data_IF_020436445945
#
_entry.id   IF_020436445945
#
_cell.length_a   1.000
_cell.length_b   1.000
_cell.length_c   1.000
_cell.angle_alpha   90.00
_cell.angle_beta   90.00
_cell.angle_gamma   90.00
#
_symmetry.space_group_name_H-M   'P 1'
#
loop_
_entity.id
_entity.type
_entity.pdbx_description
1 polymer ?
#
# COMPACT_ATOMS: atom_id res chain seq x y z
N UNK A 1 -15.78 -3.26 -5.67
CA UNK A 1 -15.95 -4.46 -5.81
C UNK A 1 -17.40 -4.34 -7.22
N UNK A 2 -16.96 -5.42 -7.83
CA UNK A 2 -17.56 -5.31 -9.36
C UNK A 2 -19.32 -5.75 -8.67
N UNK A 3 -20.46 -5.28 -8.64
CA UNK A 3 -21.76 -5.54 -8.06
C UNK A 3 -22.50 -5.72 -9.22
N UNK A 4 -23.64 -6.44 -9.20
CA UNK A 4 -24.90 -6.56 -10.03
C UNK A 4 -25.89 -6.28 -9.16
N UNK A 5 -26.23 -5.39 -9.21
CA UNK A 5 -28.14 -4.86 -8.80
C UNK A 5 -28.71 -5.84 -9.40
N UNK A 6 -29.87 -6.26 -8.22
CA UNK A 6 -30.92 -7.40 -8.66
C UNK A 6 -31.95 -6.65 -8.38
N UNK A 7 -33.02 -6.02 -9.24
CA UNK A 7 -33.77 -4.95 -9.19
C UNK A 7 -35.68 -5.41 -9.35
N UNK A 8 -36.25 -5.68 -8.58
CA UNK A 8 -37.95 -6.17 -8.38
C UNK A 8 -38.81 -4.86 -9.86
N UNK A 9 -40.40 -5.62 -10.02
CA UNK A 9 -40.59 -5.19 -10.81
C UNK A 9 -41.19 -3.62 -10.53
N UNK A 10 -40.92 -3.53 -9.24
CA UNK A 10 -41.01 -2.20 -8.72
C UNK A 10 -39.71 -0.78 -9.03
N UNK A 11 -38.66 -1.59 -8.90
CA UNK A 11 -37.76 -0.77 -9.05
C UNK A 11 -36.80 -0.25 -7.60
N UNK A 12 -37.13 -1.66 -7.04
CA UNK A 12 -36.56 -1.79 -5.41
C UNK A 12 -35.54 -2.79 -5.41
N UNK A 13 -34.32 -2.81 -4.75
CA UNK A 13 -33.27 -3.37 -4.56
C UNK A 13 -33.37 -4.37 -4.00
N UNK A 14 -33.96 -5.78 -4.33
CA UNK A 14 -33.72 -7.25 -3.26
C UNK A 14 -32.32 -7.62 -2.84
N UNK A 15 -31.12 -7.78 -4.22
CA UNK A 15 -30.24 -7.98 -3.41
C UNK A 15 -29.36 -8.07 -4.54
N UNK A 16 -28.10 -7.96 -4.37
CA UNK A 16 -26.97 -8.26 -5.57
C UNK A 16 -25.85 -9.01 -5.80
N UNK A 17 -25.51 -9.17 -7.02
CA UNK A 17 -24.20 -10.43 -7.26
C UNK A 17 -23.08 -9.54 -6.92
N UNK A 18 -21.90 -9.83 -6.43
CA UNK A 18 -20.92 -9.35 -6.26
C UNK A 18 -19.53 -10.60 -7.79
N UNK A 19 -18.83 -10.21 -8.19
CA UNK A 19 -17.92 -10.76 -8.70
C UNK A 19 -17.09 -11.62 -7.59
N UNK A 20 -16.13 -12.80 -7.82
CA UNK A 20 -15.85 -13.73 -6.89
C UNK A 20 -14.36 -12.77 -6.42
N UNK A 21 -14.13 -12.39 -5.61
CA UNK A 21 -12.89 -11.80 -4.59
C UNK A 21 -11.64 -13.49 -5.07
N UNK A 22 -10.74 -12.66 -4.92
CA UNK A 22 -9.50 -13.91 -4.54
C UNK A 22 -9.23 -14.26 -3.06
N UNK A 23 -10.10 -13.85 -2.16
CA UNK A 23 -10.81 -14.19 -0.98
C UNK A 23 -11.76 -13.54 -0.28
N UNK A 24 -12.02 -14.02 0.73
CA UNK A 24 -13.21 -13.66 1.28
C UNK A 24 -13.47 -12.76 2.38
N UNK A 25 -12.15 -12.59 2.54
CA UNK A 25 -11.82 -11.11 3.56
C UNK A 25 -11.85 -9.67 3.25
N UNK A 26 -12.26 -9.23 1.89
CA UNK A 26 -12.55 -8.00 1.47
C UNK A 26 -14.22 -7.89 1.70
N UNK A 27 -15.11 -9.06 1.62
CA UNK A 27 -16.53 -9.26 1.67
C UNK A 27 -16.70 -9.24 3.35
N UNK A 28 -15.66 -9.30 4.47
CA UNK A 28 -15.71 -9.80 5.79
C UNK A 28 -16.28 -8.25 5.75
N UNK A 29 -15.07 -7.38 5.32
CA UNK A 29 -14.14 -6.38 5.66
C UNK A 29 -15.34 -4.76 5.17
N UNK A 30 -16.18 -5.50 3.96
CA UNK A 30 -17.41 -4.80 3.27
C UNK A 30 -18.82 -4.50 4.20
N UNK A 31 -18.97 -5.96 4.52
CA UNK A 31 -19.87 -6.07 5.35
C UNK A 31 -19.56 -5.67 6.81
N UNK A 32 -18.71 -5.40 7.75
CA UNK A 32 -18.62 -5.18 9.00
C UNK A 32 -18.65 -3.36 8.52
N UNK A 33 -18.28 -2.93 7.65
CA UNK A 33 -18.52 -1.34 7.28
C UNK A 33 -19.68 -0.68 7.92
N UNK A 34 -21.14 -1.72 7.30
CA UNK A 34 -22.21 -1.02 7.57
C UNK A 34 -22.89 -0.98 8.54
N UNK A 35 -23.20 0.19 8.93
CA UNK A 35 -24.10 0.53 10.32
C UNK A 35 -24.93 -0.88 10.11
N UNK A 36 -25.72 -1.33 11.50
CA UNK A 36 -26.87 -2.43 11.04
C UNK A 36 -26.37 -3.45 10.50
N UNK A 37 -25.31 -4.38 9.99
CA UNK A 37 -24.50 -4.95 10.12
C UNK A 37 -23.95 -5.90 11.46
N UNK A 38 -24.30 -6.99 11.73
CA UNK A 38 -24.06 -7.95 12.54
C UNK A 38 -23.66 -9.24 12.30
N UNK A 39 -23.04 -9.98 13.67
CA UNK A 39 -23.08 -11.80 13.44
C UNK A 39 -22.47 -11.81 12.37
N UNK A 40 -21.53 -11.48 11.40
CA UNK A 40 -20.73 -12.18 10.23
C UNK A 40 -19.72 -13.17 10.66
N UNK A 41 -20.61 -14.29 10.35
CA UNK A 41 -19.92 -15.66 9.93
C UNK A 41 -19.73 -16.82 8.75
N UNK A 42 -18.40 -17.12 9.40
CA UNK A 42 -18.62 -18.10 7.72
C UNK A 42 -18.92 -18.89 7.65
N UNK A 43 -19.75 -19.65 6.66
CA UNK A 43 -20.17 -21.27 6.54
C UNK A 43 -19.46 -22.22 5.97
N UNK A 44 -18.73 -23.11 6.10
CA UNK A 44 -18.02 -24.12 5.11
C UNK A 44 -18.64 -25.33 4.59
N UNK A 45 -19.96 -25.62 5.20
CA UNK A 45 -20.31 -26.93 4.75
C UNK A 45 -22.03 -26.51 4.26
N UNK A 46 -22.21 -25.70 3.79
CA UNK A 46 -23.35 -25.25 2.93
C UNK A 46 -23.06 -24.40 1.50
N UNK A 47 -23.68 -24.03 0.76
CA UNK A 47 -23.65 -23.45 -0.65
C UNK A 47 -24.12 -21.54 -0.03
N UNK A 48 -24.13 -21.79 0.85
CA UNK A 48 -24.13 -20.81 2.15
C UNK A 48 -22.41 -20.45 2.74
N UNK A 49 -22.23 -19.42 1.59
CA UNK A 49 -20.55 -18.80 2.29
C UNK A 49 -20.43 -18.01 3.17
N UNK A 50 -21.10 -16.91 3.56
CA UNK A 50 -21.65 -16.53 4.67
C UNK A 50 -22.92 -16.10 5.39
N UNK A 51 -23.21 -16.16 6.63
CA UNK A 51 -24.32 -15.46 7.36
C UNK A 51 -24.13 -14.08 8.22
N UNK A 52 -24.88 -13.25 8.06
CA UNK A 52 -25.04 -12.17 9.03
C UNK A 52 -26.54 -11.98 9.61
N UNK A 53 -26.63 -10.82 10.34
CA UNK A 53 -27.73 -10.26 9.83
C UNK A 53 -27.41 -8.48 9.75
N UNK A 54 -28.32 -7.92 9.59
CA UNK A 54 -28.60 -6.60 8.98
C UNK A 54 -30.01 -5.88 9.65
N UNK A 55 -29.74 -4.92 10.51
CA UNK A 55 -31.16 -4.26 11.27
C UNK A 55 -32.00 -5.63 12.24
N UNK A 56 -31.31 -6.91 12.45
CA UNK A 56 -32.14 -7.73 13.42
C UNK A 56 -32.33 -8.83 12.20
N UNK A 57 -32.55 -8.67 10.96
CA UNK A 57 -32.84 -9.75 9.86
C UNK A 57 -31.78 -10.70 9.48
N UNK A 58 -31.67 -11.84 9.29
CA UNK A 58 -31.33 -13.10 8.71
C UNK A 58 -30.94 -12.51 7.05
N UNK A 59 -29.52 -12.30 6.69
CA UNK A 59 -28.74 -12.37 5.63
C UNK A 59 -27.70 -13.21 5.25
N UNK A 60 -27.45 -13.55 3.89
CA UNK A 60 -26.83 -14.65 3.24
C UNK A 60 -25.61 -13.93 2.23
N UNK A 61 -24.78 -14.88 2.23
CA UNK A 61 -23.66 -14.73 0.93
C UNK A 61 -23.96 -16.17 0.49
N UNK A 62 -24.43 -16.49 -0.79
CA UNK A 62 -24.30 -17.68 -1.52
C UNK A 62 -24.00 -17.61 -2.84
N UNK A 63 -23.44 -19.06 -2.65
CA UNK A 63 -22.52 -19.14 -4.13
C UNK A 63 -23.59 -19.77 -5.37
N UNK A 64 -24.03 -19.50 -6.38
CA UNK A 64 -25.18 -20.02 -6.99
C UNK A 64 -25.22 -21.00 -7.88
N UNK A 65 -23.66 -21.16 -8.46
CA UNK A 65 -23.76 -21.78 -9.72
C UNK A 65 -22.27 -22.86 -9.35
N UNK A 66 -21.76 -22.77 -7.83
CA UNK A 66 -20.31 -23.56 -8.10
C UNK A 66 -19.62 -23.63 -9.17
N UNK A 67 -19.43 -22.72 -9.82
CA UNK A 67 -18.17 -21.90 -10.48
C UNK A 67 -17.53 -21.15 -10.16
N UNK A 68 -17.67 -20.61 -8.77
CA UNK A 68 -16.83 -19.49 -8.45
C UNK A 68 -17.36 -18.25 -9.32
N UNK A 69 -17.84 -18.27 -10.10
CA UNK A 69 -18.17 -17.00 -10.98
C UNK A 69 -18.44 -15.52 -9.88
N UNK A 70 -19.36 -15.89 -9.44
CA UNK A 70 -20.41 -14.72 -8.46
C UNK A 70 -21.06 -15.31 -6.88
N UNK A 71 -20.73 -14.22 -6.27
CA UNK A 71 -21.74 -14.52 -4.99
C UNK A 71 -22.89 -13.54 -5.26
N UNK A 72 -24.06 -14.26 -4.68
CA UNK A 72 -25.19 -13.12 -4.32
C UNK A 72 -25.37 -12.74 -2.75
N UNK A 73 -25.72 -11.80 -2.87
CA UNK A 73 -25.69 -10.94 -1.26
C UNK A 73 -27.34 -10.77 -1.21
N UNK A 74 -27.89 -11.33 0.16
CA UNK A 74 -29.36 -10.60 0.50
C UNK A 74 -30.05 -11.09 1.41
N UNK A 75 -31.15 -11.01 1.38
CA UNK A 75 -32.32 -11.80 2.42
C UNK A 75 -31.86 -13.52 2.48
N UNK A 76 -31.87 -13.87 3.37
CA UNK A 76 -31.99 -15.13 3.64
C UNK A 76 -33.49 -15.94 3.52
N UNK A 77 -34.32 -15.23 4.09
CA UNK A 77 -36.01 -15.88 3.49
C UNK A 77 -36.48 -14.65 2.84
N UNK A 78 -36.61 -14.12 1.72
CA UNK A 78 -37.11 -13.11 0.81
C UNK A 78 -38.70 -13.76 0.59
N UNK A 79 -39.76 -12.62 0.90
CA UNK A 79 -39.12 -11.18 0.42
C UNK A 79 -38.79 -10.29 2.08
N UNK A 80 -38.09 -9.48 2.10
CA UNK A 80 -37.48 -8.75 3.18
C UNK A 80 -37.81 -7.36 2.62
N UNK A 81 -38.73 -6.22 3.41
CA UNK A 81 -38.84 -4.90 3.33
C UNK A 81 -37.63 -3.96 3.65
N UNK A 82 -36.47 -4.53 3.86
CA UNK A 82 -35.40 -3.61 3.64
C UNK A 82 -34.48 -3.29 3.15
N UNK A 83 -34.11 -1.80 3.04
CA UNK A 83 -33.56 -1.09 1.97
C UNK A 83 -31.45 -1.86 1.99
N UNK A 84 -31.48 -2.33 1.04
CA UNK A 84 -30.14 -3.29 1.09
C UNK A 84 -29.04 -2.06 0.66
N UNK A 85 -29.71 -0.83 0.12
CA UNK A 85 -28.57 -0.25 -0.66
C UNK A 85 -27.47 0.25 0.34
N UNK A 86 -27.35 0.46 1.44
CA UNK A 86 -26.35 0.81 1.78
C UNK A 86 -24.88 -0.38 2.75
N UNK A 87 -25.85 -1.82 1.69
CA UNK A 87 -24.83 -2.86 1.76
C UNK A 87 -24.29 -2.91 0.83
N UNK A 88 -25.12 -2.80 -0.57
CA UNK A 88 -24.45 -2.50 -2.05
C UNK A 88 -23.36 -1.49 -2.23
N UNK A 89 -23.87 -0.11 -1.52
CA UNK A 89 -22.73 0.97 -1.65
C UNK A 89 -21.10 0.81 -0.88
N UNK A 90 -21.36 -0.07 0.40
CA UNK A 90 -20.39 -0.34 0.51
C UNK A 90 -19.29 -1.41 0.03
N UNK A 91 -19.95 -2.16 -0.61
CA UNK A 91 -19.15 -2.68 -2.04
C UNK A 91 -18.62 -2.18 -3.23
N UNK A 92 -19.43 -1.57 -3.40
CA UNK A 92 -18.99 -0.45 -4.74
C UNK A 92 -17.58 0.44 -4.27
N UNK A 93 -17.75 0.90 -2.93
CA UNK A 93 -16.52 1.96 -2.26
C UNK A 93 -15.23 1.11 -2.01
N UNK A 94 -15.58 -0.31 -1.32
CA UNK A 94 -14.55 -1.18 -0.75
C UNK A 94 -13.34 -1.34 -2.31
N UNK A 95 -13.84 -1.04 -3.64
CA UNK A 95 -12.32 -1.26 -4.77
C UNK A 95 -11.41 -0.01 -4.45
N UNK A 96 -11.78 1.06 -3.94
CA UNK A 96 -10.90 2.38 -4.04
C UNK A 96 -10.07 2.40 -3.13
N UNK A 97 -10.39 1.78 -1.58
CA UNK A 97 -9.73 1.96 -1.10
C UNK A 97 -7.84 1.15 -0.75
N UNK A 98 -8.32 -0.08 -1.32
CA UNK A 98 -6.58 -0.67 -1.11
C UNK A 98 -5.67 -0.41 -2.22
N UNK A 99 -6.47 0.26 -3.40
CA UNK A 99 -5.49 0.69 -4.59
C UNK A 99 -4.86 1.96 -4.22
N UNK A 100 -5.75 2.73 -3.30
CA UNK A 100 -5.62 4.43 -3.42
C UNK A 100 -4.26 4.36 -1.88
N UNK A 101 -4.35 3.37 -0.88
CA UNK A 101 -2.98 3.29 -0.35
C UNK A 101 -2.65 2.81 -0.34
N UNK A 102 -2.22 2.00 -1.60
CA UNK A 102 -0.64 1.58 -2.56
C UNK A 102 -0.72 2.88 -3.13
N UNK A 103 -1.08 3.50 -3.73
CA UNK A 103 -0.66 4.89 -4.85
C UNK A 103 -0.02 5.75 -3.49
N UNK A 104 -1.03 6.19 -2.34
CA UNK A 104 -0.45 6.89 -1.58
C UNK A 104 0.81 6.47 -0.42
N UNK A 105 1.46 5.04 -0.48
CA UNK A 105 2.38 4.88 -0.20
C UNK A 105 3.41 5.41 -1.12
N UNK A 106 3.21 4.53 -2.47
CA UNK A 106 3.99 5.42 -3.63
C UNK A 106 4.76 6.29 -3.65
N UNK A 107 3.79 7.24 -3.52
CA UNK A 107 3.61 8.50 -3.56
C UNK A 107 4.49 9.52 -2.45
N UNK A 108 4.38 8.88 -1.51
CA UNK A 108 5.33 9.00 -0.59
C UNK A 108 6.27 8.26 -0.50
N UNK A 109 6.82 7.51 -0.67
CA UNK A 109 8.23 6.69 -0.69
C UNK A 109 9.08 7.65 -2.01
N UNK A 110 8.40 7.92 -3.43
CA UNK A 110 9.04 8.78 -4.44
C UNK A 110 9.61 10.16 -3.69
N UNK A 111 8.59 10.93 -2.81
CA UNK A 111 8.63 12.00 -2.25
C UNK A 111 9.89 12.18 -1.38
N UNK A 112 10.29 10.58 -0.42
CA UNK A 112 10.88 10.84 0.33
C UNK A 112 12.48 10.61 -0.40
N UNK A 113 12.21 9.73 -1.84
CA UNK A 113 13.66 9.56 -2.76
C UNK A 113 13.74 10.99 -3.30
N UNK A 114 12.88 11.81 -4.06
CA UNK A 114 13.26 12.82 -4.00
C UNK A 114 13.61 13.83 -3.24
N UNK A 115 13.24 13.74 -1.91
CA UNK A 115 14.39 14.69 -1.02
C UNK A 115 15.12 13.86 -0.81
N UNK A 116 15.54 13.10 -0.68
CA UNK A 116 17.28 12.43 -0.13
C UNK A 116 17.94 12.66 -0.97
N UNK A 117 17.62 12.71 -2.84
CA UNK A 117 18.32 13.25 -3.86
C UNK A 117 19.20 14.59 -3.83
N UNK A 118 17.92 15.80 -3.70
CA UNK A 118 18.22 16.91 -3.54
C UNK A 118 19.10 17.28 -2.29
N UNK A 119 18.79 16.47 -1.16
CA UNK A 119 19.80 17.25 -0.07
C UNK A 119 21.24 16.30 -0.70
N UNK A 120 21.59 15.39 -1.14
CA UNK A 120 22.65 14.40 -1.82
C UNK A 120 23.33 16.03 -2.95
N UNK A 121 22.61 16.52 -3.50
CA UNK A 121 23.44 17.18 -4.63
C UNK A 121 24.08 18.57 -3.77
N UNK A 122 23.42 19.07 -2.82
CA UNK A 122 23.80 19.96 -2.26
C UNK A 122 24.91 20.02 -0.98
N UNK A 123 25.44 18.60 -0.84
CA UNK A 123 26.71 17.98 -0.44
C UNK A 123 28.41 17.79 -1.10
N UNK A 124 27.69 17.84 -2.78
CA UNK A 124 28.32 17.74 -3.15
C UNK A 124 28.90 18.93 -4.03
N UNK A 125 28.37 19.96 -3.92
CA UNK A 125 28.61 21.28 -4.71
C UNK A 125 29.21 22.04 -3.48
N UNK A 126 29.16 21.83 -2.15
CA UNK A 126 30.07 22.55 -0.87
C UNK A 126 31.16 22.03 -0.74
N UNK A 127 31.44 20.49 -1.50
CA UNK A 127 32.65 19.79 -1.75
C UNK A 127 33.55 20.25 -2.51
N UNK A 128 33.02 20.94 -3.70
CA UNK A 128 33.71 20.94 -4.79
C UNK A 128 33.81 22.48 -4.91
N UNK A 129 33.52 22.91 -3.83
CA UNK A 129 34.43 24.59 -3.93
C UNK A 129 35.80 24.54 -3.60
N UNK A 130 36.75 24.18 -4.35
CA UNK A 130 38.75 24.03 -4.05
C UNK A 130 38.50 25.30 -3.32
N UNK A 131 39.36 25.75 -2.31
CA UNK A 131 39.49 26.65 -1.41
C UNK A 131 40.66 27.09 -2.27
N UNK A 132 40.12 28.69 -3.21
CA UNK A 132 41.20 29.37 -3.54
C UNK A 132 41.93 29.76 -2.60
N UNK A 133 42.07 30.05 -1.44
CA UNK A 133 42.34 30.26 -0.37
C UNK A 133 44.30 29.33 -0.49
N UNK A 134 45.09 29.66 -0.94
CA UNK A 134 46.38 28.86 -1.24
C UNK A 134 47.09 28.22 0.21
N UNK A 135 46.28 27.28 0.56
CA UNK A 135 47.26 26.87 2.32
C UNK A 135 46.85 25.34 1.74
N UNK A 136 48.10 25.52 2.31
CA UNK A 136 48.33 23.60 2.03
C UNK A 136 47.73 22.52 3.17
N UNK A 137 47.16 22.26 2.66
CA UNK A 137 46.36 21.11 3.55
C UNK A 137 47.26 19.95 4.16
N UNK A 138 48.16 20.01 5.30
CA UNK A 138 48.54 18.70 5.58
C UNK A 138 47.26 17.14 6.02
N UNK A 139 47.12 16.59 4.99
CA UNK A 139 46.19 15.59 5.74
C UNK A 139 46.99 14.78 6.50
N UNK A 140 46.53 14.94 7.93
CA UNK A 140 46.69 13.65 8.80
C UNK A 140 45.95 12.42 9.04
N UNK A 141 46.05 11.41 8.10
CA UNK A 141 46.13 10.10 7.98
C UNK A 141 46.09 9.60 9.51
N UNK A 142 45.34 9.72 10.52
CA UNK A 142 45.08 8.73 11.95
C UNK A 142 45.13 6.97 11.51
N UNK A 143 46.01 6.75 11.71
CA UNK A 143 45.97 5.20 11.71
C UNK A 143 46.24 5.00 13.13
N UNK A 144 45.41 3.85 14.09
CA UNK A 144 44.91 3.41 14.75
C UNK A 144 45.91 2.91 15.86
N UNK A 145 47.27 2.72 14.88
CA UNK A 145 48.69 2.21 15.68
C UNK A 145 49.33 3.34 16.42
N UNK A 146 49.06 4.03 16.36
CA UNK A 146 50.00 5.54 17.41
C UNK A 146 51.07 5.88 16.72
N UNK A 147 51.32 5.40 15.85
CA UNK A 147 52.51 6.18 15.18
C UNK A 147 52.49 6.94 13.53
N UNK A 148 53.04 8.06 14.65
CA UNK A 148 52.95 9.67 13.39
C UNK A 148 53.53 9.40 12.13
N UNK A 149 53.85 8.61 11.09
CA UNK A 149 54.12 9.14 9.80
C UNK A 149 53.92 10.49 9.13
N UNK A 150 55.01 11.27 9.35
CA UNK A 150 54.13 12.42 8.58
C UNK A 150 54.68 12.45 7.10
N UNK A 151 53.96 12.31 5.67
CA UNK A 151 54.58 12.77 5.29
C UNK A 151 54.41 13.90 4.42
N UNK A 152 56.14 14.43 3.99
CA UNK A 152 55.61 16.20 3.43
C UNK A 152 55.77 15.68 1.59
N UNK A 153 54.61 16.41 1.07
CA UNK A 153 54.71 15.89 -0.10
C UNK A 153 54.93 17.49 -0.72
N UNK A 154 55.89 18.02 -1.33
CA UNK A 154 56.51 18.95 -1.88
C UNK A 154 55.97 18.81 -3.65
N UNK A 155 54.84 19.62 -3.99
CA UNK A 155 54.33 19.71 -5.56
C UNK A 155 54.91 20.79 -5.75
N UNK A 156 56.04 20.99 -6.16
CA UNK A 156 56.73 21.73 -7.34
C UNK A 156 55.82 21.43 -8.77
N UNK A 157 56.30 22.64 -9.19
CA UNK A 157 55.00 23.22 -10.30
C UNK A 157 55.15 22.15 -11.71
N UNK A 158 56.33 21.38 -11.90
CA UNK A 158 57.18 20.72 -12.25
C UNK A 158 57.23 19.42 -12.50
N UNK A 159 55.70 18.44 -13.17
CA UNK A 159 56.25 17.09 -12.91
C UNK A 159 56.46 15.88 -11.95
N UNK A 160 55.49 15.79 -11.40
CA UNK A 160 55.81 14.55 -9.90
C UNK A 160 56.50 12.97 -10.78
N UNK A 161 57.89 13.24 -10.59
CA UNK A 161 58.91 12.01 -10.48
C UNK A 161 58.50 11.42 -9.28
N UNK A 162 57.93 10.10 -9.10
CA UNK A 162 58.09 9.01 -7.86
C UNK A 162 59.76 8.27 -8.03
N UNK A 163 60.95 8.69 -7.39
CA UNK A 163 62.16 7.38 -7.55
C UNK A 163 61.43 6.60 -6.24
N UNK A 164 61.55 5.21 -6.36
CA UNK A 164 61.68 4.59 -5.43
C UNK A 164 63.21 4.18 -5.22
N UNK A 165 64.18 4.39 -3.87
CA UNK A 165 65.21 3.79 -3.65
C UNK A 165 65.11 2.65 -2.36
N UNK A 166 64.81 1.21 -2.68
CA UNK A 166 64.67 0.01 -1.66
C UNK A 166 66.18 0.16 -0.53
#
# INVERSE_FOLDING_TARGET
MKTYPIIDDVGSLRGFEIAVPLSYRPIYRALRSVEGVTDVKRTWFNEDRMKFKFNGEPFIVWEPYGDNSRYWIGPADPPSEQDISPIHEAFERYRYSAMLRLVLWLTVIVLVALWCNLTTSERVERRANPLSDGRTYLALDHNSDGRRIGFRAEIGAAGAMLNWEF
#
